data_IF_527256884933
#
_entry.id   IF_527256884933
#
_cell.length_a   1.000
_cell.length_b   1.000
_cell.length_c   1.000
_cell.angle_alpha   90.00
_cell.angle_beta   90.00
_cell.angle_gamma   90.00
#
_symmetry.space_group_name_H-M   'P 1'
#
loop_
_entity.id
_entity.type
_entity.pdbx_description
1 polymer ?
#
# COMPACT_ATOMS: atom_id res chain seq x y z
N UNK A 1 11.63 3.70 -13.54
CA UNK A 1 10.98 2.52 -13.01
C UNK A 1 10.91 2.12 -11.74
N UNK A 2 10.84 2.07 -11.12
CA UNK A 2 11.12 1.42 -9.55
C UNK A 2 9.57 1.11 -9.03
N UNK A 3 10.06 -0.48 -9.19
CA UNK A 3 8.50 -1.21 -8.85
C UNK A 3 9.14 -1.96 -7.24
N UNK A 4 7.92 -1.94 -6.24
CA UNK A 4 7.99 -2.60 -5.21
C UNK A 4 6.84 -3.83 -5.24
N UNK A 5 7.00 -4.82 -4.89
CA UNK A 5 5.97 -6.06 -4.58
C UNK A 5 6.38 -6.95 -3.23
N UNK A 6 5.81 -6.22 -2.83
CA UNK A 6 5.53 -7.18 -1.08
C UNK A 6 4.69 -7.95 -0.87
N UNK A 7 4.63 -8.88 -0.21
CA UNK A 7 3.99 -9.70 0.77
C UNK A 7 3.56 -9.37 2.17
N UNK A 8 2.70 -8.99 2.63
CA UNK A 8 2.63 -8.59 3.87
C UNK A 8 2.59 -9.07 4.98
N UNK A 9 1.57 -10.20 4.93
CA UNK A 9 1.40 -11.56 5.48
C UNK A 9 0.69 -10.71 7.10
N UNK A 10 -0.51 -10.34 6.59
CA UNK A 10 -1.04 -9.33 7.46
C UNK A 10 -0.83 -8.03 7.52
N UNK A 11 -0.94 -7.24 6.80
CA UNK A 11 -0.80 -5.48 6.79
C UNK A 11 -2.29 -4.88 7.96
N UNK A 12 -2.30 -5.59 9.23
CA UNK A 12 -3.07 -4.88 9.67
C UNK A 12 -2.79 -4.01 10.95
N UNK A 13 -1.68 -3.41 11.51
CA UNK A 13 -0.87 -3.19 12.22
C UNK A 13 -0.84 -1.44 12.09
N UNK A 14 -0.97 -0.14 12.59
CA UNK A 14 -0.85 1.59 12.21
C UNK A 14 0.59 1.69 12.33
N UNK A 15 1.58 0.57 12.49
CA UNK A 15 3.22 0.79 13.10
C UNK A 15 3.53 0.85 11.37
N UNK A 16 3.23 -0.61 10.98
CA UNK A 16 3.26 -1.51 9.77
C UNK A 16 3.14 -0.81 8.48
N UNK A 17 1.53 0.06 8.29
CA UNK A 17 1.07 1.02 7.64
C UNK A 17 1.99 2.24 7.65
N UNK A 18 2.84 2.83 8.33
CA UNK A 18 3.20 4.27 8.39
C UNK A 18 4.57 3.85 7.81
N UNK A 19 5.42 2.77 8.45
CA UNK A 19 6.49 2.20 7.89
C UNK A 19 6.43 2.00 6.11
N UNK A 20 5.54 1.34 5.68
CA UNK A 20 4.97 1.57 4.30
C UNK A 20 5.34 2.83 3.64
N UNK A 21 4.25 3.51 4.39
CA UNK A 21 4.24 4.97 3.62
C UNK A 21 5.89 5.77 3.93
N UNK A 22 6.32 5.57 4.61
CA UNK A 22 7.81 6.16 4.81
C UNK A 22 8.68 5.53 3.19
N UNK A 23 8.61 4.41 3.31
CA UNK A 23 9.29 3.43 1.83
C UNK A 23 8.81 4.25 0.80
N UNK A 24 7.50 4.24 0.86
CA UNK A 24 6.64 4.81 -0.76
C UNK A 24 7.08 6.12 -1.05
N UNK A 25 7.27 7.18 0.27
CA UNK A 25 7.86 8.33 -0.05
C UNK A 25 9.11 8.41 -0.32
N UNK A 26 10.17 8.01 0.48
CA UNK A 26 11.57 8.27 0.39
C UNK A 26 12.09 7.12 -1.06
N UNK A 27 11.50 6.73 -1.86
CA UNK A 27 11.77 6.06 -2.47
C UNK A 27 11.21 6.13 -4.00
N UNK A 28 10.39 6.85 -4.02
CA UNK A 28 9.62 7.71 -5.32
C UNK A 28 9.64 6.31 -5.86
N UNK A 29 8.42 4.88 -5.66
CA UNK A 29 8.18 4.14 -6.50
C UNK A 29 7.29 4.47 -7.61
N UNK A 30 7.08 3.95 -8.55
CA UNK A 30 6.39 4.26 -9.50
C UNK A 30 5.00 3.18 -9.42
N UNK A 31 5.20 2.08 -9.07
CA UNK A 31 4.12 0.82 -8.66
C UNK A 31 4.46 0.06 -7.51
N UNK A 32 3.38 -0.44 -6.59
CA UNK A 32 2.97 -1.04 -5.71
C UNK A 32 2.56 -1.93 -5.76
N UNK A 33 2.88 -3.27 -5.80
CA UNK A 33 2.21 -4.74 -5.67
C UNK A 33 2.02 -5.03 -4.13
N UNK A 34 1.15 -5.27 -3.25
CA UNK A 34 0.65 -5.66 -1.83
C UNK A 34 -0.11 -6.53 -2.25
N UNK A 35 0.81 -7.99 -1.33
CA UNK A 35 0.03 -9.16 -1.17
C UNK A 35 -0.29 -9.44 0.31
N UNK A 36 -1.14 -10.43 0.49
CA UNK A 36 -1.80 -10.73 1.83
C UNK A 36 -1.77 -10.08 2.70
N UNK A 37 -2.54 -9.09 2.39
CA UNK A 37 -3.47 -7.55 2.84
C UNK A 37 -4.08 -7.61 4.07
N UNK A 38 -4.32 -7.17 4.96
CA UNK A 38 -6.06 -7.55 5.77
C UNK A 38 -6.80 -5.66 5.37
N UNK A 39 -6.10 -5.12 4.47
CA UNK A 39 -6.58 -3.86 3.94
C UNK A 39 -8.20 -3.74 3.58
N UNK A 40 -9.11 -3.22 3.47
CA UNK A 40 -10.37 -3.02 2.88
C UNK A 40 -10.49 -1.66 2.07
N UNK A 41 -10.64 -1.62 0.53
CA UNK A 41 -10.96 -0.36 0.06
C UNK A 41 -11.08 0.93 0.67
N UNK A 42 -11.75 0.81 1.52
CA UNK A 42 -11.71 2.25 2.64
C UNK A 42 -10.35 2.69 3.43
N UNK A 43 -9.48 1.94 3.57
CA UNK A 43 -8.26 2.20 4.17
C UNK A 43 -7.30 2.17 3.20
N UNK A 44 -7.26 1.51 1.68
CA UNK A 44 -6.83 1.92 1.02
C UNK A 44 -7.17 3.13 0.15
N UNK A 45 -8.39 3.95 0.22
CA UNK A 45 -8.81 5.30 -0.60
C UNK A 45 -7.90 6.02 0.56
N UNK A 46 -8.12 5.77 1.82
CA UNK A 46 -7.72 6.99 3.00
C UNK A 46 -6.19 7.13 2.70
N UNK A 47 -5.96 5.70 2.46
CA UNK A 47 -4.20 5.49 2.01
C UNK A 47 -3.93 6.28 0.72
N UNK A 48 -4.20 6.49 -0.12
CA UNK A 48 -4.26 6.94 -1.49
C UNK A 48 -4.16 8.63 -1.79
N UNK A 49 -4.94 9.01 -0.85
CA UNK A 49 -5.43 10.92 -1.06
C UNK A 49 -3.98 11.34 0.19
N UNK A 50 -2.83 10.62 0.55
CA UNK A 50 -1.95 10.98 1.08
C UNK A 50 -0.87 10.48 0.48
N UNK A 51 -1.21 10.12 -1.22
CA UNK A 51 0.14 9.27 -1.43
C UNK A 51 0.45 10.46 -2.92
N UNK A 52 1.31 10.16 -3.51
CA UNK A 52 1.50 10.72 -4.89
C UNK A 52 0.91 9.61 -6.11
N UNK A 53 0.46 8.55 -5.66
CA UNK A 53 0.03 7.57 -6.77
C UNK A 53 -1.15 8.13 -7.15
N UNK A 54 -1.65 7.91 -8.49
CA UNK A 54 -2.69 8.02 -9.21
C UNK A 54 -3.89 7.63 -9.71
N UNK A 55 -3.60 5.96 -9.18
CA UNK A 55 -4.67 5.02 -9.43
C UNK A 55 -4.33 3.84 -8.25
N UNK A 56 -5.69 3.09 -7.71
CA UNK A 56 -5.27 2.16 -6.50
C UNK A 56 -6.90 1.48 -7.65
N UNK A 57 -6.14 -0.17 -6.56
CA UNK A 57 -6.65 -1.36 -7.23
C UNK A 57 -6.17 -1.82 -6.09
N UNK A 58 -7.97 -3.09 -5.63
CA UNK A 58 -7.83 -3.96 -4.74
C UNK A 58 -8.94 -4.79 -5.11
N UNK A 59 -8.30 -6.01 -4.88
CA UNK A 59 -8.96 -7.01 -4.97
C UNK A 59 -9.42 -8.02 -3.14
N UNK A 60 -11.06 -7.72 -2.90
CA UNK A 60 -11.48 -7.75 -1.75
C UNK A 60 -11.61 -9.27 -1.79
N UNK A 61 -10.71 -10.14 -0.31
CA UNK A 61 -10.75 -11.33 0.11
C UNK A 61 -12.17 -11.97 0.14
N UNK A 62 -12.65 -13.23 -0.94
CA UNK A 62 -13.83 -14.00 -1.19
C UNK A 62 -13.88 -14.64 0.12
#
# INVERSE_FOLDING_TARGET
MKILSWNCQGLGSSPTIRALFNLLRQKHLDIVFLMETSLTQRKIDHLFQHSNFSQSFIVDPQ
#
